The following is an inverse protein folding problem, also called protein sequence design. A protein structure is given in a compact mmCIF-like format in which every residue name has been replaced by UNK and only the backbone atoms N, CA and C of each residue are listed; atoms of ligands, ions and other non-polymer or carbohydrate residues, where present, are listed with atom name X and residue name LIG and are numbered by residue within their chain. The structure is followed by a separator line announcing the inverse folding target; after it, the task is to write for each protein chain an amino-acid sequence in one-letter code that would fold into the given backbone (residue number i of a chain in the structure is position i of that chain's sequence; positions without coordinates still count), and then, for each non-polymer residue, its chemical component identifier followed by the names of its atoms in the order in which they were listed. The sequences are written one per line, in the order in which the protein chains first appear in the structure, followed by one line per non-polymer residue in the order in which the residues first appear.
data_IF_990286237532
#
_entry.id   IF_990286237532
#
_cell.length_a   1.000
_cell.length_b   1.000
_cell.length_c   1.000
_cell.angle_alpha   90.00
_cell.angle_beta   90.00
_cell.angle_gamma   90.00
#
_symmetry.space_group_name_H-M   'P 1'
#
loop_
_entity.id
_entity.type
_entity.pdbx_description
1 polymer ?
#
# COMPACT_ATOMS: atom_id res chain seq x y z
N UNK A 1 -1.63 -22.99 -38.05
CA UNK A 1 -2.29 -21.86 -38.21
C UNK A 1 -2.21 -20.61 -36.32
N UNK A 2 -1.47 -19.63 -36.27
CA UNK A 2 -1.63 -19.25 -34.95
C UNK A 2 -1.65 -19.96 -33.38
N UNK A 3 -0.42 -19.98 -33.16
CA UNK A 3 -0.19 -19.35 -31.82
C UNK A 3 -0.63 -18.15 -31.24
N UNK A 4 -1.13 -18.25 -30.03
CA UNK A 4 -0.92 -17.44 -29.10
C UNK A 4 -1.57 -17.25 -27.62
N UNK A 5 -1.25 -17.28 -26.21
CA UNK A 5 0.19 -17.41 -25.89
C UNK A 5 -0.15 -16.42 -23.89
N UNK A 6 0.50 -16.62 -23.17
CA UNK A 6 0.12 -15.60 -22.18
C UNK A 6 -0.52 -16.24 -20.78
N UNK A 7 -0.30 -15.74 -19.34
CA UNK A 7 0.61 -14.59 -18.71
C UNK A 7 0.13 -14.97 -17.10
N UNK A 8 1.67 -14.66 -16.14
CA UNK A 8 1.83 -15.36 -14.69
C UNK A 8 2.60 -14.30 -14.65
N UNK A 9 1.81 -14.20 -12.78
CA UNK A 9 1.59 -13.18 -12.37
C UNK A 9 2.69 -13.02 -10.92
N UNK A 10 2.88 -14.25 -10.21
CA UNK A 10 1.73 -14.66 -9.13
C UNK A 10 2.72 -14.18 -7.69
N UNK A 11 4.16 -14.45 -7.49
CA UNK A 11 5.28 -14.40 -6.64
C UNK A 11 5.81 -12.98 -6.28
N UNK A 12 5.66 -12.01 -7.37
CA UNK A 12 6.13 -10.24 -6.91
C UNK A 12 4.44 -9.59 -6.37
N UNK A 13 3.65 -10.04 -6.76
CA UNK A 13 1.97 -10.23 -6.44
C UNK A 13 1.76 -10.70 -5.05
N UNK A 14 1.82 -11.66 -4.38
CA UNK A 14 1.98 -11.45 -2.68
C UNK A 14 2.64 -10.73 -2.25
N UNK A 15 4.22 -10.24 -2.75
CA UNK A 15 5.11 -9.70 -1.46
C UNK A 15 4.71 -7.98 -1.76
N UNK A 16 4.52 -7.73 -3.09
CA UNK A 16 3.86 -6.62 -3.56
C UNK A 16 2.31 -6.21 -3.05
N UNK A 17 2.11 -6.88 -3.36
CA UNK A 17 0.13 -6.77 -2.86
C UNK A 17 0.18 -6.82 -1.38
N UNK A 18 0.98 -7.37 -0.45
CA UNK A 18 0.78 -7.28 0.94
C UNK A 18 1.68 -6.49 1.49
N UNK A 19 2.67 -5.61 0.82
CA UNK A 19 3.41 -4.13 1.14
C UNK A 19 3.74 -3.04 0.17
N UNK A 20 2.89 -3.18 -0.34
CA UNK A 20 2.66 -2.39 -1.63
C UNK A 20 1.42 -1.63 -2.35
N UNK A 21 0.23 -1.73 -1.29
CA UNK A 21 -0.41 -1.31 -1.92
C UNK A 21 -1.15 -0.32 -0.93
N UNK A 22 -0.80 1.12 -0.83
CA UNK A 22 -2.51 1.76 -1.36
C UNK A 22 -1.94 3.03 -2.07
N UNK A 23 -3.22 3.07 -2.73
CA UNK A 23 -4.63 4.06 -2.96
C UNK A 23 -4.38 5.75 -3.48
N UNK A 24 -4.22 5.91 -4.71
CA UNK A 24 -5.01 7.21 -5.30
C UNK A 24 -5.77 6.70 -6.57
N UNK A 25 -7.05 7.57 -6.65
CA UNK A 25 -7.98 7.99 -7.67
C UNK A 25 -9.53 7.65 -7.83
N UNK A 26 -9.44 9.11 -6.75
CA UNK A 26 -10.69 9.25 -6.70
C UNK A 26 -10.68 11.20 -6.57
N UNK A 27 -10.45 11.75 -7.69
CA UNK A 27 -10.41 13.29 -8.06
C UNK A 27 -11.72 13.36 -8.68
N UNK A 28 -13.11 13.79 -7.99
CA UNK A 28 -14.41 14.40 -8.80
C UNK A 28 -13.72 15.80 -7.99
N UNK A 29 -13.42 16.63 -8.46
CA UNK A 29 -13.14 18.15 -8.48
C UNK A 29 -12.22 18.52 -8.40
N UNK A 30 -11.67 19.07 -9.80
CA UNK A 30 -11.00 20.17 -9.84
C UNK A 30 -9.38 19.83 -10.50
N UNK A 31 -9.10 18.38 -11.09
CA UNK A 31 -7.89 18.10 -12.18
C UNK A 31 -8.26 16.98 -13.05
N UNK A 32 -7.91 17.45 -14.40
CA UNK A 32 -8.29 17.12 -15.72
C UNK A 32 -8.91 15.67 -15.60
N UNK A 33 -10.50 15.12 -15.70
CA UNK A 33 -11.06 14.11 -16.27
C UNK A 33 -10.28 13.27 -16.95
N UNK A 34 -9.81 11.79 -16.77
CA UNK A 34 -9.19 11.07 -17.68
C UNK A 34 -10.70 10.23 -17.67
N UNK A 35 -10.98 10.80 -18.65
CA UNK A 35 -12.35 9.82 -18.99
C UNK A 35 -12.25 8.51 -19.72
N UNK A 36 -12.23 7.33 -18.57
CA UNK A 36 -11.77 6.04 -19.38
C UNK A 36 -13.16 5.32 -20.14
N UNK A 37 -13.25 5.65 -21.86
CA UNK A 37 -14.16 4.97 -22.65
C UNK A 37 -13.89 3.67 -22.49
N UNK A 38 -14.54 2.68 -21.76
CA UNK A 38 -14.26 1.23 -22.17
C UNK A 38 -15.17 0.95 -23.12
N UNK A 39 -14.48 0.95 -24.02
CA UNK A 39 -15.17 0.32 -25.33
C UNK A 39 -14.66 -0.66 -25.44
N UNK A 40 -15.32 -1.85 -26.06
CA UNK A 40 -14.48 -2.98 -25.66
C UNK A 40 -14.31 -3.79 -27.62
N UNK A 41 -13.40 -4.50 -27.26
CA UNK A 41 -13.00 -5.44 -28.74
C UNK A 41 -11.52 -5.32 -29.29
N UNK A 42 -10.84 -6.45 -29.25
CA UNK A 42 -9.48 -5.98 -29.66
C UNK A 42 -7.95 -6.07 -29.42
N UNK A 43 -7.34 -6.98 -29.24
CA UNK A 43 -5.76 -7.08 -29.22
C UNK A 43 -5.14 -6.32 -29.75
N UNK A 44 -4.84 -5.41 -29.44
CA UNK A 44 -3.66 -4.74 -30.31
C UNK A 44 -2.83 -3.36 -29.46
N UNK A 45 -1.73 -4.37 -29.05
CA UNK A 45 -0.71 -2.55 -28.74
C UNK A 45 -0.81 -1.77 -27.18
N UNK A 46 -0.62 -1.76 -26.22
CA UNK A 46 0.04 -0.56 -25.51
C UNK A 46 -0.98 -0.11 -24.80
N UNK A 47 -1.72 -0.80 -23.43
CA UNK A 47 -2.54 -0.47 -22.58
C UNK A 47 -1.93 -0.84 -21.27
N UNK A 48 -0.67 -1.36 -20.97
CA UNK A 48 -0.33 -1.40 -19.60
C UNK A 48 -0.36 -0.24 -19.32
N UNK A 49 -0.29 0.64 -17.61
CA UNK A 49 0.21 1.51 -17.25
C UNK A 49 1.55 2.11 -16.97
N UNK A 50 1.58 3.42 -17.24
CA UNK A 50 2.92 4.13 -17.87
C UNK A 50 3.62 3.71 -16.29
N UNK A 51 5.42 3.51 -16.91
CA UNK A 51 6.14 3.42 -14.95
C UNK A 51 6.27 5.07 -14.38
N UNK A 52 5.08 5.96 -15.51
CA UNK A 52 4.81 7.16 -14.50
C UNK A 52 3.97 7.72 -13.54
N UNK A 53 2.54 6.76 -14.28
CA UNK A 53 1.32 6.52 -13.31
C UNK A 53 1.98 5.11 -12.15
N UNK A 54 3.07 4.46 -12.21
CA UNK A 54 2.77 3.16 -11.44
C UNK A 54 3.58 3.69 -10.21
N UNK A 55 4.78 4.90 -10.37
CA UNK A 55 5.61 5.60 -9.38
C UNK A 55 4.30 6.35 -8.69
N UNK A 56 3.47 6.98 -9.27
CA UNK A 56 2.62 8.22 -9.04
C UNK A 56 1.75 7.26 -7.52
N UNK A 57 1.53 6.07 -8.05
CA UNK A 57 0.29 5.85 -7.16
C UNK A 57 1.29 5.07 -5.93
N UNK A 58 2.73 4.51 -6.00
CA UNK A 58 3.28 3.83 -4.94
C UNK A 58 3.63 5.19 -4.19
N UNK A 59 3.96 6.55 -4.92
CA UNK A 59 4.36 7.40 -3.99
C UNK A 59 3.41 7.83 -2.98
N UNK A 60 2.05 8.04 -3.41
CA UNK A 60 1.05 8.65 -3.08
C UNK A 60 0.35 8.67 -1.64
N UNK A 61 0.88 7.38 -1.08
CA UNK A 61 0.53 7.03 0.51
C UNK A 61 2.15 7.09 1.59
N UNK A 62 3.30 7.33 0.91
CA UNK A 62 4.19 7.06 1.47
C UNK A 62 4.29 8.75 2.68
N UNK A 63 3.75 9.53 2.28
CA UNK A 63 3.50 11.08 2.88
C UNK A 63 2.26 10.95 4.46
N UNK A 64 2.01 9.60 4.45
CA UNK A 64 1.24 8.74 5.63
C UNK A 64 1.72 8.27 6.63
N UNK A 65 2.78 7.71 6.22
CA UNK A 65 4.08 7.19 6.93
C UNK A 65 4.81 8.04 8.18
N UNK A 66 4.07 7.94 9.49
CA UNK A 66 5.06 8.48 10.30
C UNK A 66 6.24 8.42 10.68
N UNK A 67 7.13 8.62 11.15
CA UNK A 67 8.98 8.68 11.56
C UNK A 67 8.85 7.44 12.51
N UNK A 68 8.18 6.58 13.44
CA UNK A 68 8.28 5.44 13.99
C UNK A 68 7.80 4.60 13.09
N UNK A 69 7.29 4.46 11.85
CA UNK A 69 6.77 3.55 11.25
C UNK A 69 7.60 3.33 10.28
N UNK A 70 8.63 4.52 9.65
CA UNK A 70 9.95 4.61 9.13
C UNK A 70 10.72 4.05 9.18
N UNK A 71 11.18 3.95 10.73
CA UNK A 71 11.91 2.97 11.66
C UNK A 71 11.55 1.47 11.44
N UNK A 72 10.70 1.39 11.78
CA UNK A 72 9.80 -0.14 11.76
C UNK A 72 10.35 -0.68 10.31
N UNK A 73 9.52 -0.15 8.77
CA UNK A 73 9.84 -0.25 7.59
C UNK A 73 11.76 -0.68 7.45
N UNK A 74 12.67 0.45 7.90
CA UNK A 74 14.16 0.19 7.80
C UNK A 74 14.66 -1.01 8.57
N UNK A 75 13.54 -1.67 9.81
CA UNK A 75 14.03 -2.58 10.35
C UNK A 75 14.03 -3.73 9.72
N UNK A 76 12.53 -3.81 9.27
CA UNK A 76 11.90 -5.06 8.39
C UNK A 76 13.28 -5.25 6.93
N UNK A 77 13.53 -4.02 6.26
CA UNK A 77 14.33 -3.84 5.16
C UNK A 77 15.48 -4.72 5.82
N UNK A 78 16.39 -4.32 6.82
CA UNK A 78 17.79 -4.78 6.88
C UNK A 78 17.63 -6.59 7.46
N UNK A 79 16.17 -6.73 8.20
CA UNK A 79 16.21 -8.21 8.41
C UNK A 79 16.02 -8.59 7.11
N UNK A 80 15.51 -8.64 6.16
CA UNK A 80 15.04 -9.20 5.18
C UNK A 80 16.36 -9.59 4.42
N UNK A 81 17.67 -8.47 4.14
CA UNK A 81 19.01 -8.31 3.47
C UNK A 81 19.93 -9.32 4.29
N UNK A 82 19.64 -9.64 5.99
CA UNK A 82 20.26 -10.51 6.78
C UNK A 82 19.86 -11.83 6.84
N UNK A 83 18.60 -12.35 6.14
CA UNK A 83 17.67 -13.31 6.28
C UNK A 83 18.30 -14.25 4.94
N UNK A 84 18.24 -13.29 3.95
CA UNK A 84 19.14 -13.64 2.59
C UNK A 84 20.52 -14.08 2.60
N UNK A 85 20.83 -13.30 3.34
CA UNK A 85 22.76 -13.77 3.63
C UNK A 85 23.18 -14.75 4.18
N UNK A 86 22.34 -14.93 5.63
CA UNK A 86 22.53 -16.53 6.54
C UNK A 86 21.57 -17.08 6.35
N UNK A 87 20.95 -17.57 5.31
CA UNK A 87 19.82 -17.79 4.87
C UNK A 87 18.59 -18.83 5.44
N UNK A 88 18.16 -17.58 6.50
CA UNK A 88 17.04 -18.38 7.61
C UNK A 88 15.97 -17.48 6.23
N UNK A 89 16.42 -17.14 5.49
CA UNK A 89 14.94 -16.79 4.68
C UNK A 89 14.82 -17.86 3.42
N UNK A 90 15.74 -18.91 3.24
CA UNK A 90 15.30 -19.95 2.81
C UNK A 90 14.09 -21.12 2.58
N UNK A 91 14.27 -21.33 3.91
CA UNK A 91 12.57 -22.37 4.67
C UNK A 91 11.33 -21.27 4.22
N UNK A 92 11.34 -20.26 4.26
CA UNK A 92 10.14 -19.42 3.95
C UNK A 92 9.64 -18.99 2.35
N UNK A 93 10.72 -19.77 1.63
CA UNK A 93 10.16 -19.66 -0.02
C UNK A 93 9.97 -21.12 0.12
N UNK A 94 10.11 -21.95 0.34
CA UNK A 94 10.25 -23.66 0.29
C UNK A 94 9.15 -23.79 -0.81
N UNK A 95 7.96 -23.50 -0.36
CA UNK A 95 6.61 -23.06 -0.77
C UNK A 95 6.49 -23.46 -1.93
N UNK A 96 7.19 -22.53 -2.41
CA UNK A 96 7.23 -22.00 -3.68
C UNK A 96 8.47 -22.96 -5.17
N UNK A 97 8.82 -23.60 -4.47
CA UNK A 97 9.59 -24.42 -5.03
C UNK A 97 8.95 -25.82 -5.50
N UNK A 98 7.87 -25.22 -6.01
CA UNK A 98 7.21 -26.87 -6.61
C UNK A 98 7.97 -27.45 -7.96
N UNK A 99 7.13 -28.83 -8.47
CA UNK A 99 7.52 -29.70 -9.31
C UNK A 99 7.59 -28.87 -10.20
N UNK A 100 6.77 -28.06 -10.64
CA UNK A 100 6.44 -27.02 -12.07
C UNK A 100 7.62 -26.38 -11.57
N UNK A 101 8.18 -25.50 -11.30
CA UNK A 101 8.93 -24.73 -10.89
C UNK A 101 9.80 -25.00 -10.94
N UNK A 102 10.85 -25.69 -10.42
CA UNK A 102 12.04 -27.01 -10.65
C UNK A 102 12.37 -27.29 -11.89
N UNK A 103 10.96 -27.63 -12.96
CA UNK A 103 11.17 -28.33 -13.77
C UNK A 103 11.28 -27.20 -14.92
N UNK A 104 11.23 -25.96 -14.73
CA UNK A 104 11.01 -24.42 -15.43
C UNK A 104 12.67 -24.15 -15.51
N UNK A 105 12.89 -24.58 -14.19
CA UNK A 105 14.77 -23.92 -14.45
C UNK A 105 15.24 -25.20 -14.52
N UNK A 106 15.19 -25.99 -14.50
CA UNK A 106 15.79 -27.33 -14.46
C UNK A 106 15.73 -27.65 -16.63
N UNK A 107 14.64 -27.08 -17.06
CA UNK A 107 14.90 -26.84 -18.75
C UNK A 107 15.96 -25.55 -19.21
N UNK A 108 15.86 -24.84 -18.41
CA UNK A 108 17.42 -23.56 -18.88
C UNK A 108 19.09 -24.16 -18.17
N UNK A 109 18.70 -25.47 -17.94
CA UNK A 109 20.15 -25.82 -17.36
C UNK A 109 19.76 -25.14 -15.91
N UNK A 110 19.51 -24.98 -14.99
CA UNK A 110 19.41 -24.02 -13.59
C UNK A 110 18.96 -25.66 -12.42
N UNK A 111 19.68 -25.56 -11.32
CA UNK A 111 19.40 -26.38 -10.47
C UNK A 111 18.15 -25.76 -9.60
N UNK A 112 17.55 -27.02 -8.27
CA UNK A 112 16.79 -26.81 -7.72
C UNK A 112 16.99 -25.52 -6.50
N UNK A 113 18.51 -25.77 -6.24
CA UNK A 113 19.38 -24.41 -5.46
C UNK A 113 19.21 -23.11 -5.87
N UNK A 114 19.69 -23.24 -7.59
CA UNK A 114 19.76 -21.79 -8.03
C UNK A 114 17.86 -21.09 -8.82
N UNK A 115 16.96 -22.10 -9.00
CA UNK A 115 15.80 -21.66 -8.60
C UNK A 115 15.28 -20.61 -7.47
N UNK A 116 15.70 -21.63 -6.27
CA UNK A 116 15.51 -21.13 -4.91
C UNK A 116 16.36 -20.06 -4.73
N UNK A 117 17.53 -19.55 -5.64
CA UNK A 117 18.36 -18.83 -5.31
C UNK A 117 17.36 -17.58 -6.09
N UNK A 118 16.93 -17.62 -7.16
CA UNK A 118 16.62 -16.93 -8.10
C UNK A 118 15.77 -16.16 -7.40
N UNK A 119 14.53 -17.05 -6.78
CA UNK A 119 13.20 -16.57 -6.14
C UNK A 119 13.69 -15.51 -4.94
N UNK A 120 14.89 -15.99 -4.34
CA UNK A 120 15.12 -15.25 -3.29
C UNK A 120 15.72 -13.98 -3.62
N UNK A 121 16.45 -13.67 -4.67
CA UNK A 121 16.80 -12.64 -5.21
C UNK A 121 15.67 -11.71 -5.93
N UNK A 122 15.05 -12.16 -6.50
CA UNK A 122 14.18 -11.47 -6.80
C UNK A 122 13.15 -10.70 -5.47
N UNK A 123 13.25 -11.82 -4.53
CA UNK A 123 12.45 -11.06 -2.88
C UNK A 123 13.46 -10.25 -2.18
N UNK A 124 14.73 -10.05 -2.51
CA UNK A 124 15.74 -9.34 -1.92
C UNK A 124 16.02 -7.95 -2.77
N UNK A 125 15.57 -8.01 -4.13
CA UNK A 125 15.52 -6.81 -5.05
C UNK A 125 14.12 -5.93 -4.96
N UNK A 126 12.95 -6.75 -4.50
CA UNK A 126 12.38 -5.65 -4.33
C UNK A 126 11.89 -4.63 -3.00
N UNK A 127 13.30 -4.86 -1.97
CA UNK A 127 13.49 -4.04 -0.91
C UNK A 127 13.93 -2.56 -1.62
N UNK A 128 13.82 -2.42 -2.61
CA UNK A 128 14.47 -1.30 -3.39
C UNK A 128 13.08 -0.26 -3.95
N UNK A 129 12.39 -1.26 -4.15
CA UNK A 129 11.19 -0.79 -4.36
C UNK A 129 10.15 -0.13 -3.24
N UNK A 130 10.17 -1.19 -2.23
CA UNK A 130 9.59 -1.13 -0.90
C UNK A 130 9.36 0.08 -0.22
N UNK A 131 10.90 0.58 -0.22
CA UNK A 131 11.53 1.21 0.67
C UNK A 131 12.23 3.11 0.42
N UNK A 132 11.65 3.22 -1.51
CA UNK A 132 12.22 4.27 -2.12
C UNK A 132 11.04 5.20 -1.45
N UNK A 133 11.72 6.75 -1.23
CA UNK A 133 11.11 8.06 -0.41
C UNK A 133 10.81 8.90 -1.94
N UNK A 134 11.37 8.80 -2.86
CA UNK A 134 11.75 10.04 -4.04
C UNK A 134 11.21 9.14 -5.21
N UNK A 135 10.77 9.99 -6.10
CA UNK A 135 10.45 9.55 -7.08
C UNK A 135 11.13 9.31 -8.14
N UNK A 136 11.87 9.85 -8.26
CA UNK A 136 13.31 9.25 -9.43
C UNK A 136 14.10 8.13 -8.89
N UNK A 137 14.29 7.57 -7.71
CA UNK A 137 14.66 6.86 -6.66
C UNK A 137 13.90 5.32 -7.53
N UNK A 138 12.52 5.74 -7.12
CA UNK A 138 11.52 4.51 -7.05
C UNK A 138 11.26 4.17 -8.29
N UNK A 139 11.67 5.37 -9.68
CA UNK A 139 11.75 4.99 -11.03
C UNK A 139 12.68 3.82 -11.22
N UNK A 140 14.05 4.27 -10.90
CA UNK A 140 15.39 3.67 -10.86
C UNK A 140 14.91 2.62 -10.43
N UNK A 141 14.12 1.85 -9.41
CA UNK A 141 14.24 1.04 -8.29
C UNK A 141 13.57 0.20 -9.63
N UNK A 142 12.44 0.75 -10.24
CA UNK A 142 11.00 -0.18 -10.91
C UNK A 142 12.08 -0.57 -12.02
N UNK A 143 12.58 0.10 -12.59
CA UNK A 143 13.96 -0.02 -14.09
C UNK A 143 14.82 -0.94 -13.31
N UNK A 144 15.26 -1.27 -12.38
CA UNK A 144 16.56 -2.29 -12.03
C UNK A 144 15.95 -3.16 -11.33
N UNK A 145 14.83 -3.71 -11.14
CA UNK A 145 14.19 -4.81 -10.67
C UNK A 145 13.68 -5.84 -11.80
N UNK A 146 13.40 -4.56 -13.19
CA UNK A 146 12.74 -5.67 -14.20
C UNK A 146 14.07 -5.88 -14.99
N UNK A 147 15.05 -5.42 -15.14
CA UNK A 147 16.39 -5.76 -15.49
C UNK A 147 16.98 -7.20 -15.14
N UNK A 148 16.69 -6.64 -13.80
CA UNK A 148 17.78 -8.08 -12.85
C UNK A 148 16.83 -9.33 -12.58
N UNK A 149 15.80 -9.21 -12.64
CA UNK A 149 14.91 -10.35 -12.65
C UNK A 149 14.04 -10.86 -13.59
N UNK A 150 14.28 -10.05 -14.72
CA UNK A 150 13.85 -10.33 -15.72
C UNK A 150 13.77 -11.68 -16.47
N UNK A 151 14.92 -12.28 -15.96
CA UNK A 151 15.54 -13.67 -16.73
C UNK A 151 14.63 -14.54 -15.64
N UNK A 152 14.53 -14.30 -14.07
CA UNK A 152 14.09 -15.31 -13.45
C UNK A 152 12.26 -15.46 -13.38
N UNK A 153 11.42 -14.53 -14.00
CA UNK A 153 9.90 -14.16 -14.78
C UNK A 153 9.79 -14.69 -15.77
N UNK A 154 10.59 -14.76 -16.44
CA UNK A 154 10.64 -15.41 -18.23
C UNK A 154 10.86 -16.79 -17.98
N UNK A 155 11.54 -17.63 -17.37
CA UNK A 155 11.69 -19.28 -16.94
C UNK A 155 10.52 -19.39 -16.01
N UNK A 156 10.16 -18.84 -14.89
CA UNK A 156 8.80 -19.12 -14.57
C UNK A 156 7.59 -19.17 -15.35
N UNK A 157 7.82 -17.85 -16.36
CA UNK A 157 6.54 -17.33 -16.88
C UNK A 157 6.37 -17.76 -18.22
N UNK A 158 7.04 -17.90 -18.95
CA UNK A 158 7.42 -17.98 -20.29
C UNK A 158 8.29 -16.63 -20.86
N UNK A 159 8.60 -16.49 -22.18
CA UNK A 159 9.43 -15.59 -22.17
C UNK A 159 8.58 -14.33 -23.18
N UNK A 160 7.15 -14.54 -23.17
CA UNK A 160 6.27 -13.73 -23.49
C UNK A 160 5.83 -13.29 -22.22
N UNK A 161 6.33 -13.19 -21.41
CA UNK A 161 6.12 -12.70 -19.79
C UNK A 161 6.63 -10.78 -20.16
N UNK A 162 6.17 -10.18 -19.37
CA UNK A 162 6.39 -8.67 -19.48
C UNK A 162 5.85 -7.87 -18.42
N UNK A 163 6.69 -7.19 -17.93
CA UNK A 163 7.14 -6.59 -16.48
C UNK A 163 5.72 -5.52 -16.08
N UNK A 164 5.66 -4.81 -17.26
CA UNK A 164 4.50 -3.68 -17.16
C UNK A 164 2.89 -4.45 -17.17
N UNK A 165 2.53 -5.40 -17.35
CA UNK A 165 1.56 -6.58 -17.04
C UNK A 165 1.49 -6.49 -15.51
N UNK A 166 2.40 -6.98 -14.80
CA UNK A 166 2.77 -6.85 -13.43
C UNK A 166 2.49 -5.68 -12.65
N UNK A 167 2.80 -4.47 -13.42
CA UNK A 167 2.19 -3.11 -12.70
C UNK A 167 1.01 -2.79 -12.59
N UNK A 168 0.54 -3.33 -13.63
CA UNK A 168 -0.49 -2.86 -14.11
C UNK A 168 -2.06 -3.44 -13.38
N UNK A 169 -1.08 -5.53 -12.99
CA UNK A 169 -2.33 -5.82 -11.89
C UNK A 169 -2.00 -5.13 -10.81
N UNK A 170 -0.72 -4.74 -10.33
CA UNK A 170 -0.81 -4.36 -8.62
C UNK A 170 -1.72 -2.86 -8.92
N UNK A 171 -1.91 -2.06 -9.85
CA UNK A 171 -2.40 -0.89 -9.78
C UNK A 171 -3.98 -1.38 -9.45
N UNK A 172 -4.64 -2.58 -10.06
CA UNK A 172 -5.87 -2.91 -10.25
C UNK A 172 -6.15 -3.45 -9.06
N UNK A 173 -5.04 -4.48 -8.27
CA UNK A 173 -5.54 -5.07 -7.31
C UNK A 173 -5.63 -3.74 -5.93
N UNK A 174 -4.88 -3.01 -6.00
CA UNK A 174 -5.15 -1.88 -5.68
C UNK A 174 -6.05 -1.23 -5.51
N UNK A 175 -6.98 -1.16 -6.48
CA UNK A 175 -8.41 -0.29 -6.72
C UNK A 175 -9.20 -1.31 -6.49
N UNK A 176 -8.95 -2.57 -6.37
CA UNK A 176 -10.41 -3.89 -6.18
C UNK A 176 -9.82 -3.77 -4.69
N UNK A 177 -8.77 -3.68 -4.09
CA UNK A 177 -8.82 -3.35 -2.29
C UNK A 177 -9.21 -2.52 -1.76
N UNK A 178 -8.59 -0.98 -2.90
CA UNK A 178 -10.26 0.38 -1.95
C UNK A 178 -11.58 0.16 -2.01
N UNK A 179 -11.91 -0.86 -3.28
CA UNK A 179 -13.67 -1.30 -2.96
C UNK A 179 -13.83 -2.23 -1.71
N UNK A 180 -13.01 -2.90 -1.72
CA UNK A 180 -13.19 -3.99 -0.49
C UNK A 180 -13.10 -3.07 0.92
N UNK A 181 -12.13 -2.69 0.95
CA UNK A 181 -12.05 -1.36 2.43
C UNK A 181 -13.63 -0.43 2.05
N UNK A 182 -13.86 0.55 1.15
CA UNK A 182 -14.85 1.20 1.05
C UNK A 182 -16.25 -0.07 1.58
N UNK A 183 -16.12 -1.10 1.06
CA UNK A 183 -17.70 -2.07 1.53
C UNK A 183 -17.61 -2.34 2.86
N UNK A 184 -16.36 -2.74 3.32
CA UNK A 184 -16.37 -2.66 5.10
C UNK A 184 -16.02 -1.73 5.59
N UNK A 185 -16.16 -0.55 5.73
CA UNK A 185 -16.00 0.18 6.02
C UNK A 185 -17.54 1.21 6.30
N UNK A 186 -18.12 0.94 5.40
CA UNK A 186 -19.91 0.92 5.40
C UNK A 186 -20.60 -0.09 5.60
N UNK A 187 -20.26 -1.72 5.61
CA UNK A 187 -21.14 -2.55 6.57
C UNK A 187 -20.56 -2.47 7.79
N UNK A 188 -19.30 -2.03 8.41
CA UNK A 188 -18.63 -2.38 10.10
C UNK A 188 -17.86 -1.30 10.09
N UNK A 189 -18.78 0.05 10.02
CA UNK A 189 -18.31 1.48 10.52
C UNK A 189 -17.43 1.85 11.65
N UNK A 190 -17.92 0.84 12.75
CA UNK A 190 -17.46 0.62 14.32
C UNK A 190 -16.01 -0.28 14.48
N UNK A 191 -16.18 -1.42 13.05
CA UNK A 191 -14.76 -2.07 13.21
C UNK A 191 -13.77 -1.34 12.42
N UNK A 192 -14.15 -0.52 11.13
CA UNK A 192 -12.90 -0.02 10.67
C UNK A 192 -12.11 1.26 11.66
N UNK A 193 -13.50 1.90 12.49
CA UNK A 193 -13.45 3.20 12.97
C UNK A 193 -12.83 2.47 14.83
N UNK A 194 -12.98 0.81 14.82
CA UNK A 194 -11.85 0.31 16.15
C UNK A 194 -10.44 0.40 15.47
N UNK A 195 -10.38 0.16 14.16
CA UNK A 195 -8.89 0.19 13.67
C UNK A 195 -8.12 1.92 13.83
N UNK A 196 -9.55 2.50 13.01
CA UNK A 196 -9.33 4.21 13.97
C UNK A 196 -9.09 4.83 15.52
N UNK A 197 -9.22 3.73 16.46
CA UNK A 197 -8.94 3.96 17.96
C UNK A 197 -10.71 4.78 18.10
N UNK A 198 -12.07 4.77 17.64
CA UNK A 198 -13.12 5.19 18.07
C UNK A 198 -13.67 3.88 19.32
N UNK A 199 -12.83 3.06 19.92
CA UNK A 199 -13.87 1.99 20.38
C UNK A 199 -13.03 1.50 21.59
N UNK A 200 -13.15 1.42 22.36
CA UNK A 200 -12.34 0.93 23.59
C UNK A 200 -11.78 -1.05 23.60
N UNK A 201 -12.08 -1.52 22.01
CA UNK A 201 -11.20 -2.47 21.93
C UNK A 201 -9.70 -2.47 21.70
N UNK A 202 -8.93 -3.10 22.37
CA UNK A 202 -7.82 -3.22 21.95
C UNK A 202 -7.09 -4.06 20.26
N UNK A 203 -6.48 -2.82 19.70
CA UNK A 203 -6.50 -3.60 18.37
C UNK A 203 -5.08 -3.62 18.30
N UNK A 204 -4.64 -4.91 18.36
CA UNK A 204 -3.47 -5.79 18.25
C UNK A 204 -3.08 -5.62 16.71
N UNK A 205 -1.98 -5.69 16.60
CA UNK A 205 -0.62 -5.82 15.30
C UNK A 205 -1.64 -6.85 14.39
N UNK A 206 -1.58 -8.02 15.17
CA UNK A 206 -2.13 -9.01 14.68
C UNK A 206 -3.87 -9.02 13.81
N UNK A 207 -4.82 -7.83 14.31
CA UNK A 207 -5.83 -8.21 14.13
C UNK A 207 -6.07 -7.35 12.87
N UNK A 208 -5.06 -6.52 12.75
CA UNK A 208 -4.79 -5.36 11.71
C UNK A 208 -4.68 -5.82 10.79
N UNK A 209 -3.85 -6.50 10.79
CA UNK A 209 -2.92 -7.82 9.99
C UNK A 209 -3.54 -8.55 9.11
N UNK A 210 -4.80 -9.60 9.93
CA UNK A 210 -5.84 -10.70 9.61
C UNK A 210 -6.50 -10.34 8.58
N UNK A 211 -6.77 -8.68 9.25
CA UNK A 211 -8.22 -8.26 8.33
C UNK A 211 -7.46 -7.69 6.50
N UNK A 212 -6.56 -6.98 6.87
CA UNK A 212 -5.83 -6.71 5.86
C UNK A 212 -5.67 -7.72 5.04
N UNK A 213 -4.91 -8.61 5.49
CA UNK A 213 -4.43 -9.70 4.80
C UNK A 213 -5.81 -10.58 4.25
N UNK A 214 -6.92 -10.84 5.06
CA UNK A 214 -7.94 -11.20 4.67
C UNK A 214 -8.75 -10.23 3.08
N UNK A 215 -9.13 -8.90 3.24
CA UNK A 215 -9.26 -7.44 2.18
C UNK A 215 -8.33 -7.57 0.92
N UNK A 216 -7.13 -8.52 1.14
CA UNK A 216 -6.26 -8.70 0.10
C UNK A 216 -6.46 -9.50 -0.94
N UNK A 217 -6.43 -10.98 0.01
CA UNK A 217 -7.04 -12.28 -0.86
C UNK A 217 -8.21 -12.02 -1.37
N UNK A 218 -9.04 -11.13 -0.85
CA UNK A 218 -10.61 -11.01 -1.69
C UNK A 218 -10.30 -10.19 -2.95
N UNK A 219 -9.29 -9.17 -3.25
CA UNK A 219 -9.05 -8.29 -3.99
C UNK A 219 -8.65 -8.99 -5.07
N UNK A 220 -7.29 -9.76 -4.55
CA UNK A 220 -7.03 -10.76 -5.65
C UNK A 220 -8.07 -11.77 -6.59
N UNK A 221 -8.77 -12.09 -5.60
CA UNK A 221 -9.60 -13.40 -6.20
C UNK A 221 -11.03 -12.52 -6.84
N UNK A 222 -11.18 -11.33 -6.69
CA UNK A 222 -12.30 -10.72 -7.42
C UNK A 222 -12.10 -10.29 -8.79
N UNK A 223 -10.19 -9.69 -9.14
CA UNK A 223 -9.64 -9.67 -9.89
C UNK A 223 -9.21 -10.63 -11.30
N UNK A 224 -9.11 -11.98 -10.38
CA UNK A 224 -8.56 -12.73 -11.30
C UNK A 224 -9.50 -14.13 -11.73
N UNK A 225 -10.43 -14.51 -10.22
CA UNK A 225 -11.46 -15.63 -10.76
C UNK A 225 -12.48 -15.40 -12.12
N UNK A 226 -12.88 -13.97 -12.34
CA UNK A 226 -14.03 -14.09 -13.22
C UNK A 226 -13.18 -14.53 -14.57
N UNK A 227 -13.54 -15.44 -15.78
CA UNK A 227 -12.92 -15.56 -16.55
C UNK A 227 -13.35 -14.51 -17.98
N UNK A 228 -13.85 -13.43 -17.76
CA UNK A 228 -14.14 -12.31 -18.05
C UNK A 228 -13.18 -11.33 -17.84
N UNK A 229 -12.56 -11.35 -17.03
CA UNK A 229 -11.80 -10.26 -16.47
C UNK A 229 -10.26 -10.46 -17.30
N UNK A 230 -9.57 -9.09 -17.39
CA UNK A 230 -8.32 -9.08 -18.13
C UNK A 230 -7.06 -9.69 -17.50
N UNK A 231 -7.14 -10.03 -15.77
CA UNK A 231 -6.50 -10.46 -15.22
C UNK A 231 -6.77 -11.61 -14.81
N UNK A 232 -7.54 -12.62 -15.11
CA UNK A 232 -7.48 -13.96 -15.55
C UNK A 232 -6.74 -14.88 -16.22
N UNK A 233 -5.69 -14.38 -16.73
CA UNK A 233 -4.57 -14.63 -17.24
C UNK A 233 -3.75 -14.93 -16.01
N UNK A 234 -3.64 -14.44 -15.14
CA UNK A 234 -2.71 -14.50 -13.98
C UNK A 234 -2.69 -15.83 -13.09
N UNK A 235 -4.47 -15.92 -12.90
CA UNK A 235 -5.00 -17.41 -12.24
C UNK A 235 -4.01 -18.61 -13.08
N UNK A 236 -4.49 -18.66 -14.13
CA UNK A 236 -4.12 -19.84 -15.52
C UNK A 236 -2.91 -19.94 -15.00
N UNK A 237 -1.92 -18.89 -15.13
CA UNK A 237 -0.43 -19.41 -15.11
C UNK A 237 0.00 -19.60 -13.92
N UNK A 238 -0.83 -18.95 -12.81
CA UNK A 238 -0.32 -19.94 -11.65
C UNK A 238 -0.15 -20.65 -11.41
N UNK A 239 -1.49 -21.49 -11.71
CA UNK A 239 -1.68 -22.93 -11.82
C UNK A 239 -0.86 -23.71 -12.54
N UNK A 240 0.04 -22.93 -14.00
CA UNK A 240 0.70 -24.07 -14.81
C UNK A 240 1.89 -24.35 -13.90
N UNK A 241 2.48 -23.73 -12.85
CA UNK A 241 3.33 -24.38 -11.98
C UNK A 241 3.09 -24.50 -10.68
N UNK A 242 1.87 -24.76 -10.45
CA UNK A 242 1.13 -25.46 -8.85
C UNK A 242 1.19 -23.88 -7.74
N UNK A 243 0.93 -22.98 -8.80
CA UNK A 243 0.93 -21.80 -7.13
C UNK A 243 -0.61 -21.11 -7.64
N UNK A 244 -0.89 -20.66 -6.39
CA UNK A 244 -2.34 -19.88 -6.21
C UNK A 244 -2.35 -19.03 -5.33
N UNK A 245 -3.20 -17.82 -5.23
CA UNK A 245 -3.27 -16.77 -4.31
C UNK A 245 -2.99 -17.54 -2.87
N UNK A 246 -3.18 -18.52 -2.16
CA UNK A 246 -3.33 -18.74 -1.24
C UNK A 246 -1.91 -19.43 -0.43
N UNK A 247 -1.17 -19.95 -1.42
CA UNK A 247 0.38 -20.35 -1.45
C UNK A 247 1.14 -19.25 -1.28
N UNK A 248 0.52 -18.35 -2.17
CA UNK A 248 1.21 -16.98 -1.85
C UNK A 248 1.38 -16.12 -0.60
N UNK A 249 -0.12 -15.63 -0.75
CA UNK A 249 -0.27 -15.00 0.50
C UNK A 249 0.47 -16.25 1.85
N UNK A 250 0.43 -17.35 2.01
CA UNK A 250 1.12 -18.22 2.98
C UNK A 250 2.74 -17.87 3.09
N UNK A 251 3.10 -17.68 1.85
CA UNK A 251 4.70 -17.38 1.81
C UNK A 251 5.27 -16.51 2.13
N UNK A 252 4.21 -15.38 1.81
CA UNK A 252 4.46 -14.10 2.30
C UNK A 252 4.58 -13.94 3.91
N UNK A 253 3.17 -14.56 4.50
CA UNK A 253 3.31 -14.94 5.87
C UNK A 253 4.54 -15.57 6.45
N UNK A 254 5.38 -16.56 6.23
CA UNK A 254 6.60 -17.28 6.29
C UNK A 254 7.68 -16.14 6.00
N UNK A 255 7.63 -15.08 5.09
CA UNK A 255 8.56 -14.69 4.71
C UNK A 255 8.33 -13.32 6.27
N UNK A 256 7.61 -13.05 6.18
CA UNK A 256 6.81 -12.02 7.34
C UNK A 256 7.17 -12.21 8.96
N UNK A 257 7.03 -13.34 9.03
CA UNK A 257 7.38 -14.11 10.34
C UNK A 257 9.00 -14.24 10.55
N UNK A 258 9.81 -13.73 9.39
CA UNK A 258 11.37 -13.78 9.84
C UNK A 258 11.89 -12.43 9.66
N UNK A 259 11.20 -11.94 8.55
CA UNK A 259 12.02 -10.44 8.22
C UNK A 259 10.74 -9.68 9.48
N UNK A 260 9.55 -9.61 9.89
CA UNK A 260 9.12 -8.18 11.08
C UNK A 260 8.00 -9.52 11.60
N UNK A 261 8.91 -10.29 12.68
CA UNK A 261 7.99 -10.93 13.68
C UNK A 261 7.19 -10.04 14.72
N UNK A 262 6.95 -9.06 14.19
CA UNK A 262 6.11 -8.42 15.49
C UNK A 262 5.13 -7.34 14.48
N UNK A 263 5.21 -7.49 13.01
CA UNK A 263 4.42 -7.18 12.04
C UNK A 263 4.34 -5.34 12.22
N UNK A 264 4.98 -4.51 12.47
CA UNK A 264 5.38 -3.51 12.63
C UNK A 264 5.30 -2.76 11.44
N UNK A 265 6.01 -3.04 10.69
CA UNK A 265 6.32 -2.41 8.82
C UNK A 265 5.03 -3.26 8.32
N UNK A 266 4.34 -4.17 8.81
CA UNK A 266 3.24 -4.78 7.83
C UNK A 266 1.91 -3.76 8.39
N UNK A 267 1.99 -2.95 10.02
CA UNK A 267 1.12 -2.26 10.58
C UNK A 267 1.52 -0.82 9.81
N UNK A 268 3.02 -0.49 9.54
CA UNK A 268 3.09 0.78 9.19
C UNK A 268 2.56 1.15 7.82
N UNK A 269 2.50 0.01 6.64
CA UNK A 269 1.78 -0.15 5.70
C UNK A 269 0.92 0.09 6.10
N UNK A 270 -0.23 -0.68 6.41
CA UNK A 270 -1.55 -1.16 7.03
C UNK A 270 -2.33 0.73 7.25
N UNK A 271 -1.35 1.13 8.42
CA UNK A 271 -2.09 2.54 8.27
C UNK A 271 -2.11 3.44 7.76
N UNK A 272 -0.96 3.85 7.24
CA UNK A 272 -0.49 4.77 5.64
C UNK A 272 -1.54 4.68 4.45
N UNK A 273 -2.11 3.72 4.31
CA UNK A 273 -3.24 3.18 3.65
C UNK A 273 -4.38 3.92 4.12
N UNK A 274 -4.90 3.39 5.03
CA UNK A 274 -6.17 3.96 6.13
C UNK A 274 -5.81 5.60 6.03
N UNK A 275 -4.71 5.95 6.66
CA UNK A 275 -4.51 7.27 6.64
C UNK A 275 -4.68 8.05 5.22
N UNK A 276 -4.53 7.87 4.14
CA UNK A 276 -4.52 8.20 2.49
C UNK A 276 -5.65 8.15 1.89
N UNK A 277 -7.23 7.55 2.65
CA UNK A 277 -8.17 7.47 2.63
C UNK A 277 -8.69 8.90 3.67
N UNK A 278 -8.72 9.24 4.36
CA UNK A 278 -9.08 10.47 5.31
C UNK A 278 -8.56 11.88 4.80
N UNK A 279 -9.66 12.43 4.68
CA UNK A 279 -9.42 13.84 4.17
C UNK A 279 -9.76 14.53 5.00
N UNK A 280 -8.83 15.07 5.71
CA UNK A 280 -9.23 16.86 6.34
C UNK A 280 -9.13 18.08 5.88
N UNK A 281 -9.91 18.83 5.84
CA UNK A 281 -10.42 19.49 5.09
C UNK A 281 -10.90 20.85 6.33
N UNK A 282 -9.98 22.07 6.05
CA UNK A 282 -10.12 23.18 6.81
C UNK A 282 -10.99 24.52 6.12
N UNK A 283 -11.70 24.87 7.12
CA UNK A 283 -13.19 25.86 6.12
C UNK A 283 -13.37 25.73 4.65
N UNK A 284 -13.35 23.89 4.49
CA UNK A 284 -14.34 23.29 3.35
C UNK A 284 -12.73 23.03 2.58
N UNK A 285 -11.49 23.93 2.60
CA UNK A 285 -10.68 23.27 1.50
C UNK A 285 -9.36 22.31 2.26
N UNK A 286 -9.57 21.21 1.38
CA UNK A 286 -8.76 20.15 1.59
C UNK A 286 -7.27 20.21 1.82
N UNK A 287 -6.88 19.43 3.18
CA UNK A 287 -5.61 19.75 3.19
C UNK A 287 -4.67 18.30 3.04
N UNK A 288 -3.80 18.65 2.59
CA UNK A 288 -2.59 17.81 2.23
C UNK A 288 -1.69 17.52 2.85
N UNK A 289 -1.35 16.34 3.33
CA UNK A 289 0.16 16.36 4.38
C UNK A 289 1.50 17.24 3.98
N UNK A 290 1.18 17.11 2.62
CA UNK A 290 2.65 17.38 1.89
C UNK A 290 2.32 19.10 1.78
N UNK A 291 1.49 19.90 1.46
CA UNK A 291 1.06 21.34 1.38
C UNK A 291 0.88 21.78 2.61
N UNK A 292 1.67 22.87 3.41
CA UNK A 292 1.70 23.18 4.65
C UNK A 292 0.30 24.59 4.24
N UNK A 293 -0.28 23.86 5.26
CA UNK A 293 -1.92 25.27 5.47
C UNK A 293 -1.42 26.70 6.11
N UNK A 294 -1.26 27.19 4.67
CA UNK A 294 -0.93 28.75 5.55
C UNK A 294 -2.19 29.47 6.30
N UNK A 295 -1.86 30.29 7.51
CA UNK A 295 -2.70 30.60 8.46
C UNK A 295 -2.76 31.96 8.58
N UNK A 296 -3.26 32.78 8.76
CA UNK A 296 -3.61 34.34 9.14
C UNK A 296 -3.65 34.28 10.69
N UNK A 297 -2.57 35.58 11.12
CA UNK A 297 -2.93 35.89 12.44
C UNK A 297 -4.22 36.18 13.02
N UNK A 298 -5.35 36.71 12.26
CA UNK A 298 -6.58 36.35 13.09
C UNK A 298 -7.82 35.31 12.35
N UNK A 299 -6.59 34.22 12.21
CA UNK A 299 -7.61 33.02 12.25
C UNK A 299 -7.70 32.14 13.26
N UNK A 300 -8.86 32.16 14.11
CA UNK A 300 -9.25 31.64 15.17
C UNK A 300 -10.27 31.00 15.66
N UNK A 301 -10.88 30.68 14.62
CA UNK A 301 -11.68 29.33 14.89
C UNK A 301 -12.31 29.17 13.21
N UNK A 302 -11.39 28.42 12.44
CA UNK A 302 -11.37 27.94 10.87
C UNK A 302 -12.21 26.21 11.15
N UNK A 303 -13.04 26.21 10.86
CA UNK A 303 -14.14 24.84 10.62
C UNK A 303 -12.91 23.81 10.49
N UNK A 304 -12.70 22.80 11.13
CA UNK A 304 -11.92 21.81 10.94
C UNK A 304 -13.05 20.35 10.95
N UNK A 305 -12.83 19.90 9.51
CA UNK A 305 -13.25 18.48 9.48
C UNK A 305 -12.86 17.12 8.91
N UNK A 306 -13.08 16.26 9.17
CA UNK A 306 -12.68 15.01 8.95
C UNK A 306 -13.41 13.88 8.06
N UNK A 307 -13.29 13.78 6.94
CA UNK A 307 -14.18 12.60 6.74
C UNK A 307 -13.43 11.62 5.41
N UNK A 308 -14.04 10.38 5.17
CA UNK A 308 -13.17 9.44 4.62
C UNK A 308 -13.36 8.95 3.14
N UNK A 309 -12.51 8.92 2.27
CA UNK A 309 -12.82 9.00 0.56
C UNK A 309 -14.19 8.16 -0.23
N UNK A 310 -14.76 9.02 -0.34
CA UNK A 310 -15.86 8.06 -0.85
C UNK A 310 -17.05 7.79 -0.07
N UNK A 311 -16.79 7.54 1.31
CA UNK A 311 -17.90 7.54 2.48
C UNK A 311 -18.50 8.70 2.80
N UNK A 312 -19.64 8.78 2.70
CA UNK A 312 -20.63 9.96 3.15
C UNK A 312 -20.58 9.50 5.01
N UNK A 313 -19.44 10.57 5.47
CA UNK A 313 -19.61 10.91 6.60
C UNK A 313 -20.30 11.69 7.24
N UNK A 314 -21.37 12.13 7.22
CA UNK A 314 -22.19 13.30 7.44
C UNK A 314 -22.77 13.57 8.40
N UNK A 315 -23.19 12.38 8.73
CA UNK A 315 -23.67 12.28 10.58
C UNK A 315 -22.07 11.67 11.77
N UNK A 316 -21.07 11.31 11.37
CA UNK A 316 -20.03 11.01 11.79
C UNK A 316 -19.33 12.67 11.87
N UNK A 317 -19.06 12.77 13.16
CA UNK A 317 -18.21 13.90 13.72
C UNK A 317 -16.53 13.09 14.12
N UNK A 318 -16.22 12.57 13.13
CA UNK A 318 -14.88 11.71 13.25
C UNK A 318 -13.71 13.01 13.58
N UNK A 319 -13.91 14.17 13.54
CA UNK A 319 -13.05 15.44 14.62
C UNK A 319 -13.40 15.09 15.57
N UNK A 320 -13.99 15.26 16.54
CA UNK A 320 -14.85 15.10 17.39
C UNK A 320 -14.39 14.06 18.45
N UNK A 321 -14.00 13.03 17.61
CA UNK A 321 -13.94 11.68 18.35
C UNK A 321 -12.16 11.34 18.31
N UNK A 322 -11.09 12.27 17.80
CA UNK A 322 -9.96 12.27 18.14
C UNK A 322 -9.25 12.84 19.39
N UNK A 323 -7.66 12.82 19.77
CA UNK A 323 -7.12 13.47 20.05
C UNK A 323 -6.30 14.34 19.06
N UNK A 324 -6.06 15.93 19.90
CA UNK A 324 -5.44 16.67 19.02
C UNK A 324 -3.98 17.19 19.98
N UNK A 325 -3.27 17.19 19.16
CA UNK A 325 -1.57 17.89 19.85
C UNK A 325 -1.17 18.81 18.68
N UNK A 326 -0.47 19.82 18.82
CA UNK A 326 0.37 20.55 18.19
C UNK A 326 1.28 20.59 18.74
N UNK A 327 2.27 20.81 17.91
CA UNK A 327 4.20 20.64 18.53
C UNK A 327 4.16 21.67 18.49
N UNK A 328 3.67 23.07 18.15
CA UNK A 328 4.31 24.12 18.87
C UNK A 328 2.80 24.64 18.99
N UNK A 329 1.70 25.00 20.51
CA UNK A 329 0.87 25.69 20.40
C UNK A 329 0.62 27.01 20.56
N UNK A 330 2.27 27.58 20.26
CA UNK A 330 2.55 29.21 20.47
C UNK A 330 2.01 29.87 18.97
N UNK A 331 2.14 28.52 17.59
CA UNK A 331 1.97 28.86 16.44
C UNK A 331 0.67 28.42 16.10
N UNK A 332 0.23 27.53 16.06
CA UNK A 332 -1.28 26.86 16.36
C UNK A 332 -1.79 26.08 17.56
N UNK A 333 -3.30 25.81 17.37
CA UNK A 333 -3.87 24.89 18.42
C UNK A 333 -5.11 24.27 17.68
N UNK A 334 -5.72 22.94 18.06
CA UNK A 334 -6.98 22.62 17.79
C UNK A 334 -7.60 22.91 19.34
N UNK A 335 -8.71 22.60 19.15
CA UNK A 335 -10.16 23.33 19.74
C UNK A 335 -10.21 21.56 20.91
N UNK A 336 -10.36 21.59 22.15
CA UNK A 336 -10.31 20.73 22.53
C UNK A 336 -11.42 19.34 21.64
N UNK A 337 -12.30 19.74 21.50
CA UNK A 337 -13.16 19.15 20.83
C UNK A 337 -12.77 18.51 19.42
N UNK A 338 -11.95 19.07 18.85
CA UNK A 338 -11.64 18.70 17.13
C UNK A 338 -12.53 19.70 16.91
N UNK A 339 -13.45 20.58 16.65
CA UNK A 339 -14.24 20.99 15.85
C UNK A 339 -13.21 22.40 15.56
N UNK A 340 -11.99 22.90 15.38
CA UNK A 340 -11.39 23.70 14.69
C UNK A 340 -10.08 24.57 15.24
N UNK A 341 -9.65 24.77 14.08
CA UNK A 341 -7.87 25.61 14.22
C UNK A 341 -7.95 27.02 14.49
N UNK A 342 -6.58 27.09 15.51
CA UNK A 342 -6.96 28.21 15.86
C UNK A 342 -5.30 29.02 15.28
N UNK A 343 -4.74 30.31 14.82
CA UNK A 343 -3.62 30.55 14.37
C UNK A 343 -2.94 30.88 15.74
N UNK A 344 -1.68 30.64 16.33
CA UNK A 344 -1.18 30.94 17.42
C UNK A 344 -0.73 32.54 17.29
N UNK A 345 0.07 33.15 18.26
CA UNK A 345 0.42 34.69 18.15
C UNK A 345 1.87 34.48 17.77
N UNK A 346 2.62 33.60 17.27
CA UNK A 346 4.51 33.38 17.10
C UNK A 346 4.29 32.50 15.56
N UNK A 347 4.82 34.02 14.65
CA UNK A 347 4.81 33.13 13.60
C UNK A 347 5.81 31.97 13.24
N UNK A 348 5.73 31.08 11.92
CA UNK A 348 6.52 30.00 11.75
C UNK A 348 5.54 28.70 11.53
N UNK A 349 6.46 28.06 11.49
CA UNK A 349 5.65 26.42 10.81
C UNK A 349 5.73 25.00 12.14
N UNK A 350 4.72 24.55 12.16
CA UNK A 350 3.99 23.28 13.41
C UNK A 350 3.63 22.43 12.91
N UNK A 351 3.66 21.41 13.21
CA UNK A 351 2.48 20.42 12.90
C UNK A 351 1.11 20.03 13.81
N UNK A 352 0.51 19.73 13.37
CA UNK A 352 -0.46 19.56 14.23
C UNK A 352 -0.96 17.72 14.02
N UNK A 353 -1.28 17.63 14.71
CA UNK A 353 -1.24 15.76 14.98
C UNK A 353 -2.64 15.43 15.58
N UNK A 354 -3.45 14.89 14.53
CA UNK A 354 -4.60 14.34 15.36
C UNK A 354 -4.70 12.36 15.56
N UNK A 355 -4.50 11.84 16.91
CA UNK A 355 -4.19 10.33 17.11
C UNK A 355 -5.59 10.10 17.72
N UNK A 356 -5.74 8.00 18.14
CA UNK A 356 -6.41 8.23 18.78
C UNK A 356 -6.64 8.51 20.10
N UNK A 357 -7.74 8.46 20.96
CA UNK A 357 -8.03 8.75 22.09
C UNK A 357 -7.74 7.95 23.06
N UNK A 358 -5.86 7.48 23.46
CA UNK A 358 -5.51 6.62 24.28
C UNK A 358 -4.14 7.44 24.31
N UNK A 359 -3.82 7.90 25.51
CA UNK A 359 -2.85 9.08 25.37
C UNK A 359 -1.40 8.97 25.73
N UNK A 360 -1.26 7.31 25.90
CA UNK A 360 0.06 7.04 26.27
C UNK A 360 1.29 6.65 24.91
N UNK A 361 0.76 6.63 23.66
CA UNK A 361 1.10 6.99 22.29
C UNK A 361 1.38 7.39 21.10
N UNK A 362 1.26 9.04 21.31
CA UNK A 362 0.59 9.58 20.20
C UNK A 362 1.55 9.42 18.71
N UNK A 363 2.37 8.77 18.81
CA UNK A 363 3.04 8.68 17.96
C UNK A 363 2.26 7.44 16.70
N UNK A 364 2.62 6.30 17.85
CA UNK A 364 1.44 5.31 16.81
C UNK A 364 0.46 4.88 16.81
N UNK A 365 -0.31 5.97 17.28
CA UNK A 365 -1.86 6.54 17.43
C UNK A 365 -2.08 7.57 16.09
N UNK A 366 -1.16 8.37 15.82
CA UNK A 366 -1.12 9.08 14.75
C UNK A 366 -1.96 8.88 13.35
N UNK A 367 -3.34 9.56 13.33
CA UNK A 367 -3.85 8.86 12.02
C UNK A 367 -3.76 10.49 10.57
N UNK A 368 -3.19 11.59 11.31
CA UNK A 368 -3.06 12.31 10.20
C UNK A 368 -2.10 13.82 10.93
N UNK A 369 -1.36 13.81 10.52
CA UNK A 369 -0.19 15.46 10.52
C UNK A 369 -0.85 16.16 9.36
N UNK A 370 -0.73 17.50 9.69
CA UNK A 370 -0.86 18.34 9.08
C UNK A 370 0.16 19.66 8.99
N UNK A 371 1.30 20.37 8.12
CA UNK A 371 1.66 21.54 8.47
C UNK A 371 1.23 22.36 8.37
N UNK A 372 1.29 23.30 9.72
CA UNK A 372 0.33 24.52 9.56
C UNK A 372 1.45 25.69 9.87
N UNK A 373 1.44 26.79 8.62
CA UNK A 373 2.20 27.77 8.98
C UNK A 373 1.32 29.18 9.36
N UNK A 374 1.70 29.82 10.18
CA UNK A 374 1.62 31.17 10.21
C UNK A 374 2.48 32.01 9.86
N UNK A 375 2.09 33.18 9.16
CA UNK A 375 2.34 34.44 8.52
C UNK A 375 2.43 35.74 9.20
#
# INVERSE_FOLDING_TARGET
MKKTKKVLASLAIASMVLTMIPFNVLAEGTAPTLTYAVTGTGMSNGHGATLQEVVTEMMSYRGYINPSEIDALREARANLVIAGQDGTLSSAVDGLLTDKVVARFAAIGDTREEAKAAIIKSLLDLQEIQYSYDNDAMESALLKFKAENGRTFRTLFGDDFNIELLYSFILATNDELQKDIKKEVKQNPLELMAILGGSNIEITDTLIKDKLVGLLKTALHDLTDGKNSKYYVFNQKLADIDWNIELLVETQEQVGAVIDPGNAAQKAVAMSVIRSQIQCKINGKTCDPWTPLTLKKSDNKLKLALSVKGIDTGALDIAGWLAWKSDNPAIATVAEDGSSIKAGRTKGTTFITAYRMNDLQVEENELIRIAVTVK
#
